data_IF_878135564328
#
_entry.id   IF_878135564328
#
_cell.length_a   1.000
_cell.length_b   1.000
_cell.length_c   1.000
_cell.angle_alpha   90.00
_cell.angle_beta   90.00
_cell.angle_gamma   90.00
#
_symmetry.space_group_name_H-M   'P 1'
#
loop_
_entity.id
_entity.type
_entity.pdbx_description
1 polymer ?
#
# COMPACT_ATOMS: atom_id res chain seq x y z
N UNK A 1 -14.89 2.39 8.35
CA UNK A 1 -13.30 2.57 7.72
C UNK A 1 -13.45 1.78 6.62
N UNK A 2 -13.49 2.21 5.39
CA UNK A 2 -13.96 1.49 3.99
C UNK A 2 -12.11 0.77 3.63
N UNK A 3 -12.14 -0.04 3.17
CA UNK A 3 -10.60 -0.87 2.67
C UNK A 3 -10.05 0.40 1.94
N UNK A 4 -10.39 0.86 0.45
CA UNK A 4 -10.42 2.16 0.46
C UNK A 4 -9.51 2.92 1.30
N UNK A 5 -10.16 3.88 2.41
CA UNK A 5 -9.72 4.65 3.05
C UNK A 5 -8.73 4.23 3.59
N UNK A 6 -8.77 3.00 4.57
CA UNK A 6 -7.37 2.81 5.24
C UNK A 6 -6.00 2.48 4.59
N UNK A 7 -5.88 1.91 2.90
CA UNK A 7 -4.99 1.65 2.58
C UNK A 7 -4.82 3.45 2.14
N UNK A 8 -5.70 4.20 1.52
CA UNK A 8 -5.30 5.34 1.30
C UNK A 8 -4.35 6.35 2.64
N UNK A 9 -4.92 5.83 4.16
CA UNK A 9 -4.47 6.13 5.00
C UNK A 9 -2.75 5.84 5.51
N UNK A 10 -3.18 4.97 5.61
CA UNK A 10 -1.43 4.00 5.66
C UNK A 10 -0.91 4.50 4.42
N UNK A 11 -1.06 4.63 3.46
CA UNK A 11 -0.21 4.99 1.82
C UNK A 11 0.17 6.29 2.50
N UNK A 12 -0.87 7.41 3.01
CA UNK A 12 -0.37 8.69 3.16
C UNK A 12 0.23 8.94 4.32
N UNK A 13 0.81 7.81 5.60
CA UNK A 13 1.15 7.72 6.41
C UNK A 13 2.90 7.49 6.16
N UNK A 14 2.68 6.30 4.92
CA UNK A 14 4.05 6.11 4.38
C UNK A 14 4.84 7.59 3.30
N UNK A 15 3.67 7.94 2.73
CA UNK A 15 4.28 9.12 2.00
C UNK A 15 3.85 10.42 2.13
N UNK A 16 3.82 10.85 3.17
CA UNK A 16 3.60 12.27 3.79
C UNK A 16 3.77 13.26 2.53
N UNK A 17 4.74 12.68 1.17
CA UNK A 17 4.75 13.67 0.40
C UNK A 17 3.84 13.15 -0.91
N UNK A 18 3.25 12.66 -0.98
CA UNK A 18 2.57 11.63 -2.25
C UNK A 18 1.22 13.37 -2.67
N UNK A 19 1.32 13.72 -3.87
CA UNK A 19 0.76 14.34 -4.54
C UNK A 19 -0.66 13.77 -4.61
N UNK A 20 -0.28 12.19 -5.15
CA UNK A 20 -1.86 11.88 -5.84
C UNK A 20 -1.70 10.51 -4.87
N UNK A 21 -2.38 9.88 -4.70
CA UNK A 21 -3.25 8.43 -4.44
C UNK A 21 -4.17 7.77 -5.44
N UNK A 22 -4.18 6.79 -5.89
CA UNK A 22 -4.89 6.06 -6.46
C UNK A 22 -5.01 4.40 -5.80
N UNK A 23 -6.52 3.87 -5.17
CA UNK A 23 -6.47 2.81 -4.66
C UNK A 23 -7.17 1.85 -5.51
N UNK A 24 -7.10 0.68 -6.24
CA UNK A 24 -7.99 0.16 -7.10
C UNK A 24 -8.36 -1.39 -5.81
N UNK A 25 -9.72 -1.50 -5.58
CA UNK A 25 -9.93 -2.29 -4.42
C UNK A 25 -10.15 -3.83 -5.38
N UNK A 26 -10.46 -3.55 -6.33
CA UNK A 26 -10.57 -4.88 -7.34
C UNK A 26 -9.77 -5.51 -7.31
N UNK A 27 -8.38 -4.75 -7.89
CA UNK A 27 -7.05 -5.64 -7.88
C UNK A 27 -6.28 -5.68 -6.93
N UNK A 28 -6.60 -5.15 -5.87
CA UNK A 28 -5.88 -4.60 -4.48
C UNK A 28 -4.03 -3.91 -5.10
N UNK A 29 -4.45 -3.28 -5.85
CA UNK A 29 -3.68 -2.66 -6.13
C UNK A 29 -3.43 -0.57 -6.19
N UNK A 30 -2.36 -0.29 -5.43
CA UNK A 30 -2.50 1.63 -5.89
C UNK A 30 -1.37 1.80 -5.96
N UNK A 31 -1.60 3.37 -6.62
CA UNK A 31 -0.63 4.26 -7.04
C UNK A 31 -0.12 5.13 -6.35
N UNK A 32 0.80 5.47 -6.27
CA UNK A 32 1.12 6.91 -5.71
C UNK A 32 2.26 7.77 -6.69
N UNK A 33 2.11 8.68 -6.50
CA UNK A 33 2.27 9.78 -7.56
C UNK A 33 3.46 11.00 -6.83
N UNK A 34 4.61 11.18 -6.77
CA UNK A 34 5.42 11.79 -5.98
C UNK A 34 6.00 12.30 -7.13
N UNK A 35 6.10 14.35 -6.53
CA UNK A 35 6.62 15.42 -7.43
C UNK A 35 8.42 15.13 -6.69
N UNK A 36 8.98 15.32 -8.03
CA UNK A 36 10.50 15.84 -7.78
C UNK A 36 10.55 16.67 -6.57
N UNK A 37 10.09 17.63 -6.47
CA UNK A 37 10.52 18.64 -5.34
C UNK A 37 10.43 17.85 -3.63
N UNK A 38 10.21 16.61 -3.32
CA UNK A 38 9.25 16.08 -2.43
C UNK A 38 10.02 14.55 -2.13
N UNK A 39 10.23 14.04 -3.35
CA UNK A 39 10.98 12.86 -2.95
C UNK A 39 12.71 12.66 -2.54
N UNK A 40 12.66 12.59 -1.33
CA UNK A 40 13.89 12.87 -0.67
C UNK A 40 14.84 10.86 -0.39
N UNK A 41 14.58 10.02 -1.40
CA UNK A 41 15.11 8.67 -0.98
C UNK A 41 14.56 7.87 -1.75
N UNK A 42 15.64 6.84 -1.36
CA UNK A 42 14.96 5.40 -2.16
C UNK A 42 13.64 4.86 -1.21
N UNK A 43 12.27 4.71 -2.24
CA UNK A 43 11.27 4.13 -1.90
C UNK A 43 11.83 2.64 -1.48
N UNK A 44 11.27 2.48 -0.16
CA UNK A 44 11.47 0.60 -0.20
C UNK A 44 10.81 0.23 -0.90
N UNK A 45 10.97 -1.14 -1.55
CA UNK A 45 10.19 -1.99 -2.54
C UNK A 45 8.84 -2.50 -1.30
N UNK A 46 9.04 -2.84 -0.42
CA UNK A 46 8.53 -3.01 0.57
C UNK A 46 7.39 -2.40 1.79
N UNK A 47 6.34 -2.11 2.28
CA UNK A 47 6.38 -0.87 3.35
C UNK A 47 5.08 -1.60 4.00
N UNK A 48 5.16 -1.70 5.36
CA UNK A 48 4.19 -2.21 6.50
C UNK A 48 3.95 -1.08 7.24
N UNK A 49 2.39 -0.85 6.78
CA UNK A 49 1.40 0.44 7.23
C UNK A 49 0.27 0.26 7.55
N UNK A 50 0.33 0.61 8.90
CA UNK A 50 -1.61 -0.04 9.40
C UNK A 50 -2.12 -0.89 9.54
N UNK A 51 -1.13 -2.25 9.80
CA UNK A 51 -1.52 -3.95 9.41
C UNK A 51 -1.35 -4.02 7.71
N UNK A 52 -1.77 -2.99 6.88
CA UNK A 52 -1.43 -3.17 5.78
C UNK A 52 -0.15 -3.42 5.03
N UNK A 53 0.15 -4.32 4.12
CA UNK A 53 1.93 -4.96 3.49
C UNK A 53 1.58 -4.34 2.21
N UNK A 54 2.18 -3.71 1.41
CA UNK A 54 2.43 -3.17 0.68
C UNK A 54 3.62 -3.71 -0.16
N UNK A 55 3.84 -4.05 -1.29
CA UNK A 55 5.07 -4.47 -2.22
C UNK A 55 4.75 -3.84 -3.72
N UNK A 56 5.86 -3.16 -3.84
CA UNK A 56 6.17 -2.45 -5.11
C UNK A 56 6.16 -3.33 -6.38
N UNK A 57 5.36 -3.36 -7.29
CA UNK A 57 5.00 -4.03 -8.12
C UNK A 57 5.68 -3.72 -9.68
N UNK A 58 5.43 -2.22 -9.62
CA UNK A 58 6.13 -1.45 -10.95
C UNK A 58 6.36 -0.03 -10.02
N UNK A 59 7.12 0.75 -11.02
CA UNK A 59 7.39 1.78 -10.90
C UNK A 59 8.45 2.97 -11.81
N UNK A 60 7.51 3.95 -12.11
CA UNK A 60 7.89 4.97 -13.16
C UNK A 60 8.69 6.06 -13.09
N UNK A 61 9.97 6.47 -13.55
CA UNK A 61 10.85 6.82 -13.00
C UNK A 61 10.72 8.66 -14.07
N UNK A 62 9.40 8.53 -15.02
CA UNK A 62 9.64 9.68 -15.72
C UNK A 62 8.57 10.63 -14.58
N UNK A 63 8.39 11.91 -14.89
CA UNK A 63 7.92 12.78 -13.60
C UNK A 63 6.24 13.32 -14.44
N UNK A 64 5.56 13.39 -13.62
CA UNK A 64 5.72 13.02 -12.26
C UNK A 64 5.91 11.16 -11.41
N UNK A 65 7.17 10.95 -10.72
CA UNK A 65 7.36 10.05 -10.55
C UNK A 65 5.75 8.92 -10.25
N UNK A 66 5.57 7.09 -10.40
CA UNK A 66 4.50 6.89 -10.51
C UNK A 66 5.20 5.79 -9.80
N UNK A 67 4.50 5.08 -8.34
CA UNK A 67 5.32 3.91 -7.83
C UNK A 67 3.41 3.11 -7.83
N UNK A 68 3.99 1.50 -8.11
CA UNK A 68 2.50 0.70 -8.66
C UNK A 68 3.04 -0.11 -7.49
N UNK A 69 1.64 -0.27 -5.95
CA UNK A 69 2.54 -1.26 -5.02
C UNK A 69 0.71 -2.07 -5.16
N UNK A 70 0.95 -3.33 -4.82
CA UNK A 70 0.21 -4.58 -4.66
C UNK A 70 -0.36 -4.23 -2.76
N UNK A 71 -1.32 -3.99 -2.27
CA UNK A 71 -1.40 -4.65 -0.93
C UNK A 71 -2.18 -5.49 -0.62
N UNK A 72 -1.95 -5.92 0.65
CA UNK A 72 -2.63 -7.07 1.55
C UNK A 72 -2.51 -6.84 2.67
N UNK A 73 -3.62 -6.98 3.27
CA UNK A 73 -4.30 -6.75 5.07
C UNK A 73 -2.97 -7.61 5.51
N UNK A 74 -2.98 -7.69 6.25
CA UNK A 74 -2.21 -9.02 7.71
C UNK A 74 -3.56 -9.29 8.26
N UNK A 75 -3.67 -10.08 7.64
CA UNK A 75 -5.17 -11.50 8.09
C UNK A 75 -4.26 -12.00 9.77
N UNK A 76 -4.63 -11.08 10.59
CA UNK A 76 -4.52 -11.90 11.71
C UNK A 76 -5.30 -13.45 11.68
N UNK A 77 -4.19 -14.04 11.48
CA UNK A 77 -4.87 -15.32 11.60
C UNK A 77 -5.24 -15.82 13.56
N UNK A 78 -6.23 -15.71 14.05
CA UNK A 78 -6.79 -15.37 15.03
C UNK A 78 -7.59 -17.04 14.54
N UNK A 79 -6.79 -17.95 14.25
CA UNK A 79 -6.80 -19.29 14.86
C UNK A 79 -8.31 -19.87 15.09
N UNK A 80 -8.98 -20.30 13.89
CA UNK A 80 -9.79 -21.26 13.76
C UNK A 80 -9.46 -22.25 13.69
N UNK A 81 -8.98 -22.90 15.22
CA UNK A 81 -8.75 -24.24 15.38
C UNK A 81 -10.14 -24.19 16.10
N UNK A 82 -11.32 -24.25 15.61
CA UNK A 82 -12.67 -25.25 16.28
C UNK A 82 -12.53 -26.36 15.07
N UNK A 83 -12.26 -27.13 15.44
CA UNK A 83 -12.69 -29.01 15.50
C UNK A 83 -13.64 -28.85 14.45
N UNK A 84 -13.78 -29.72 13.50
CA UNK A 84 -13.83 -31.39 14.22
C UNK A 84 -13.36 -32.54 13.21
N UNK A 85 -12.49 -33.30 14.10
CA UNK A 85 -11.61 -34.60 13.44
C UNK A 85 -12.17 -35.49 14.76
N UNK A 86 -12.73 -36.75 13.40
CA UNK A 86 -13.36 -37.79 14.54
C UNK A 86 -14.34 -38.37 15.24
#
# INVERSE_FOLDING_TARGET
MNEKEQVEHALRSAFSSASQIYVDTVNHECEVYVSVDEFIGEISRTILSDSVYFKMVDYCDTLPYKYVFNYTFKVNKTNRLRSSGS
#
